data_IF_803530789020
#
_entry.id   IF_803530789020
#
_cell.length_a   1.000
_cell.length_b   1.000
_cell.length_c   1.000
_cell.angle_alpha   90.00
_cell.angle_beta   90.00
_cell.angle_gamma   90.00
#
_symmetry.space_group_name_H-M   'P 1'
#
loop_
_entity.id
_entity.type
_entity.pdbx_description
1 polymer ?
#
# COMPACT_ATOMS: atom_id res chain seq x y z
N UNK A 1 -30.44 -34.18 -3.95
CA UNK A 1 -29.71 -33.03 -4.70
C UNK A 1 -28.31 -33.40 -4.59
N UNK A 2 -27.35 -33.99 -5.72
CA UNK A 2 -26.14 -34.13 -5.67
C UNK A 2 -25.79 -32.31 -5.91
N UNK A 3 -24.73 -32.42 -4.91
CA UNK A 3 -23.81 -31.09 -4.99
C UNK A 3 -22.85 -31.41 -6.16
N UNK A 4 -22.98 -30.48 -6.80
CA UNK A 4 -22.45 -29.90 -7.96
C UNK A 4 -21.07 -29.62 -7.70
N UNK A 5 -19.87 -30.89 -7.60
CA UNK A 5 -18.46 -30.38 -7.43
C UNK A 5 -17.92 -29.38 -8.42
N UNK A 6 -17.85 -28.04 -7.81
CA UNK A 6 -16.98 -26.91 -8.39
C UNK A 6 -15.92 -27.26 -9.33
N UNK A 7 -15.50 -27.76 -10.06
CA UNK A 7 -14.69 -28.06 -11.44
C UNK A 7 -13.52 -26.67 -11.03
N UNK A 8 -12.79 -27.66 -10.05
CA UNK A 8 -11.59 -26.39 -9.81
C UNK A 8 -10.67 -26.14 -11.30
N UNK A 9 -10.70 -25.08 -11.63
CA UNK A 9 -9.98 -24.85 -12.42
C UNK A 9 -8.63 -25.01 -12.98
N UNK A 10 -8.13 -26.05 -14.07
CA UNK A 10 -6.52 -26.46 -13.70
C UNK A 10 -5.94 -26.11 -14.28
N UNK A 11 -4.83 -25.90 -13.08
CA UNK A 11 -3.29 -24.76 -13.39
C UNK A 11 -2.95 -25.16 -14.83
N UNK A 12 -2.40 -24.10 -15.34
CA UNK A 12 -1.49 -24.20 -16.78
C UNK A 12 -0.74 -25.22 -16.11
N UNK A 13 0.14 -25.86 -17.23
CA UNK A 13 1.31 -26.19 -16.96
C UNK A 13 2.90 -25.95 -17.15
N UNK A 14 2.66 -24.82 -17.77
CA UNK A 14 3.71 -23.47 -17.59
C UNK A 14 2.65 -21.97 -17.75
N UNK A 15 3.67 -21.35 -17.20
CA UNK A 15 3.05 -19.72 -17.28
C UNK A 15 3.55 -18.74 -15.80
N UNK A 16 2.81 -17.85 -15.74
CA UNK A 16 2.73 -16.97 -14.45
C UNK A 16 1.59 -17.15 -13.44
N UNK A 17 2.38 -17.42 -11.99
CA UNK A 17 0.46 -17.14 -11.34
C UNK A 17 1.22 -15.52 -10.84
N UNK A 18 0.38 -14.73 -10.51
CA UNK A 18 0.54 -13.94 -9.50
C UNK A 18 -0.39 -13.94 -8.42
N UNK A 19 0.43 -14.29 -7.13
CA UNK A 19 -0.03 -14.47 -6.28
C UNK A 19 -0.33 -13.63 -5.01
N UNK A 20 -1.30 -13.45 -4.13
CA UNK A 20 -1.45 -12.75 -3.23
C UNK A 20 -1.34 -13.16 -1.84
N UNK A 21 -0.26 -13.02 -0.58
CA UNK A 21 0.24 -13.34 0.01
C UNK A 21 -0.97 -12.70 1.22
N UNK A 22 -1.43 -12.02 1.10
CA UNK A 22 -2.16 -11.35 2.33
C UNK A 22 -1.03 -10.45 3.40
N UNK A 23 -1.76 -10.37 4.70
CA UNK A 23 -1.91 -9.60 5.24
C UNK A 23 -0.48 -10.19 6.48
N UNK A 24 0.55 -11.05 6.12
CA UNK A 24 1.46 -11.27 6.79
C UNK A 24 1.62 -12.29 7.83
N UNK A 25 0.62 -13.15 7.48
CA UNK A 25 1.05 -14.76 8.01
C UNK A 25 0.23 -15.53 7.30
N UNK A 26 0.82 -16.77 7.38
CA UNK A 26 0.55 -18.24 6.24
C UNK A 26 -0.98 -18.50 6.31
N UNK A 27 -1.75 -18.40 7.43
CA UNK A 27 -3.20 -18.82 7.63
C UNK A 27 -4.19 -17.76 7.02
N UNK A 28 -3.49 -16.37 6.67
CA UNK A 28 -4.05 -15.17 5.43
C UNK A 28 -4.28 -14.90 4.40
N UNK A 29 -3.58 -16.30 4.33
CA UNK A 29 -3.43 -16.65 2.36
C UNK A 29 -4.99 -17.44 2.41
N UNK A 30 -5.17 -16.80 0.75
CA UNK A 30 -6.53 -18.02 0.36
C UNK A 30 -6.26 -19.12 0.11
N UNK A 31 -6.94 -20.08 0.25
CA UNK A 31 -6.48 -21.27 0.39
C UNK A 31 -6.67 -21.54 -1.19
N UNK A 32 -7.14 -21.01 -2.23
CA UNK A 32 -6.39 -21.10 -3.55
C UNK A 32 -4.99 -19.81 -3.95
N UNK A 33 -4.75 -18.93 -3.16
CA UNK A 33 -3.66 -18.56 -3.46
C UNK A 33 -2.06 -19.17 -3.25
N UNK A 34 -2.55 -20.13 -1.60
CA UNK A 34 -1.56 -21.17 -0.96
C UNK A 34 -1.85 -22.48 -1.81
N UNK A 35 -2.76 -23.22 -2.34
CA UNK A 35 -2.14 -24.37 -3.13
C UNK A 35 -1.77 -23.62 -4.92
N UNK A 36 -2.39 -22.68 -4.95
CA UNK A 36 -1.36 -22.26 -6.68
C UNK A 36 0.19 -21.89 -6.19
N UNK A 37 0.27 -21.18 -5.24
CA UNK A 37 1.63 -21.29 -5.23
C UNK A 37 2.49 -22.69 -4.58
N UNK A 38 2.03 -23.60 -4.10
CA UNK A 38 2.61 -24.74 -4.14
C UNK A 38 2.79 -25.76 -5.26
N UNK A 39 1.56 -25.83 -6.07
CA UNK A 39 1.70 -26.06 -7.29
C UNK A 39 2.81 -25.49 -8.39
N UNK A 40 3.36 -24.63 -7.80
CA UNK A 40 4.42 -23.92 -9.04
C UNK A 40 5.76 -24.84 -8.66
N UNK A 41 6.14 -24.48 -9.96
CA UNK A 41 7.95 -24.95 -10.12
C UNK A 41 9.03 -24.22 -9.18
N UNK A 42 8.76 -22.72 -9.74
CA UNK A 42 9.37 -22.21 -9.11
C UNK A 42 8.85 -20.60 -8.52
N UNK A 43 9.15 -20.54 -7.21
CA UNK A 43 8.29 -19.31 -6.24
C UNK A 43 9.39 -18.13 -6.08
N UNK A 44 9.15 -16.97 -6.31
CA UNK A 44 9.80 -15.42 -6.18
C UNK A 44 8.83 -14.83 -5.31
N UNK A 45 9.68 -14.22 -4.47
CA UNK A 45 8.88 -13.32 -3.52
C UNK A 45 9.37 -12.21 -3.48
N UNK A 46 8.41 -11.51 -4.22
CA UNK A 46 8.42 -10.09 -4.59
C UNK A 46 8.65 -8.72 -2.97
N UNK A 47 9.72 -8.62 -2.51
CA UNK A 47 10.41 -8.32 -1.37
C UNK A 47 10.65 -6.86 -1.60
N UNK A 48 10.01 -6.48 -1.71
CA UNK A 48 10.33 -4.55 -2.30
C UNK A 48 9.47 -3.24 -2.32
N UNK A 49 8.00 -4.16 -2.78
CA UNK A 49 6.82 -3.37 -2.38
C UNK A 49 6.04 -3.40 -1.34
N UNK A 50 6.50 -4.57 -0.60
CA UNK A 50 5.86 -4.72 1.02
C UNK A 50 7.14 -5.93 1.86
N UNK A 51 6.69 -5.73 3.05
CA UNK A 51 7.85 -6.62 3.73
C UNK A 51 6.71 -7.74 4.40
N UNK A 52 6.99 -9.08 4.81
CA UNK A 52 6.29 -10.10 5.00
C UNK A 52 7.07 -10.76 6.35
N UNK A 53 6.99 -10.87 7.48
CA UNK A 53 7.31 -11.33 8.62
C UNK A 53 8.47 -12.48 8.20
N UNK A 54 9.61 -12.49 8.50
CA UNK A 54 10.59 -13.69 8.78
C UNK A 54 10.23 -15.25 8.69
N UNK A 55 9.41 -15.09 9.94
CA UNK A 55 9.52 -16.51 10.38
C UNK A 55 8.16 -16.74 9.74
N UNK A 56 6.92 -16.01 9.20
CA UNK A 56 5.90 -16.45 8.40
C UNK A 56 6.57 -17.06 6.81
N UNK A 57 7.08 -16.19 6.61
CA UNK A 57 7.68 -16.66 5.38
C UNK A 57 8.87 -18.16 5.31
N UNK A 58 9.26 -18.32 6.75
CA UNK A 58 9.86 -19.49 6.50
C UNK A 58 9.06 -20.65 6.31
N UNK A 59 7.41 -20.38 7.71
CA UNK A 59 6.61 -21.14 7.91
C UNK A 59 6.01 -21.87 6.01
N UNK A 60 5.77 -20.86 5.25
CA UNK A 60 5.22 -21.01 4.12
C UNK A 60 5.94 -21.89 3.06
N UNK A 61 7.62 -21.65 3.99
CA UNK A 61 8.54 -22.39 2.60
C UNK A 61 8.63 -23.80 2.99
N UNK A 62 8.18 -24.02 4.47
CA UNK A 62 7.93 -25.13 4.71
C UNK A 62 6.75 -25.77 4.30
N UNK A 63 5.69 -25.48 3.79
CA UNK A 63 4.71 -25.73 2.78
C UNK A 63 4.40 -25.83 1.43
N UNK A 64 5.35 -25.19 1.16
CA UNK A 64 5.53 -24.89 -0.58
C UNK A 64 6.53 -25.06 -0.97
N UNK A 65 7.35 -25.00 -0.39
CA UNK A 65 8.88 -25.47 -1.13
C UNK A 65 9.82 -23.93 -0.94
N UNK A 66 10.88 -23.97 -1.38
CA UNK A 66 11.54 -23.19 -1.64
C UNK A 66 11.28 -22.12 -2.51
N UNK A 67 11.23 -20.50 -1.70
CA UNK A 67 11.16 -19.42 -1.87
C UNK A 67 12.31 -18.40 -2.45
N UNK A 68 12.45 -17.65 -3.51
CA UNK A 68 13.55 -17.10 -3.99
C UNK A 68 13.13 -15.40 -4.08
N UNK A 69 13.75 -14.65 -3.28
CA UNK A 69 13.50 -13.11 -3.23
C UNK A 69 13.95 -12.50 -4.37
N UNK A 70 13.20 -11.75 -5.07
CA UNK A 70 12.93 -10.81 -6.20
C UNK A 70 13.01 -9.44 -5.70
N UNK A 71 13.66 -8.39 -6.50
CA UNK A 71 13.73 -6.85 -6.15
C UNK A 71 13.21 -6.16 -7.59
N UNK A 72 12.82 -4.97 -7.26
CA UNK A 72 12.97 -4.74 -8.49
C UNK A 72 12.89 -4.32 -9.80
N UNK A 73 14.06 -4.69 -10.11
CA UNK A 73 14.76 -4.59 -11.63
C UNK A 73 14.20 -5.81 -11.91
N UNK A 74 14.10 -7.22 -10.96
CA UNK A 74 13.73 -8.37 -11.92
C UNK A 74 12.21 -8.89 -11.96
N UNK A 75 11.40 -7.73 -11.72
CA UNK A 75 9.94 -7.98 -11.51
C UNK A 75 9.68 -6.49 -12.64
N UNK A 76 10.32 -5.52 -12.90
CA UNK A 76 10.03 -4.60 -13.66
C UNK A 76 10.82 -4.52 -14.90
N UNK A 77 12.01 -5.61 -14.93
CA UNK A 77 12.42 -5.69 -16.09
C UNK A 77 12.36 -7.54 -16.30
N UNK A 78 11.47 -8.35 -16.62
CA UNK A 78 10.67 -9.61 -16.22
C UNK A 78 11.15 -10.43 -17.27
N UNK A 79 12.56 -10.41 -18.04
CA UNK A 79 12.94 -11.01 -18.72
C UNK A 79 13.32 -12.83 -18.58
N UNK A 80 14.09 -12.76 -17.45
CA UNK A 80 14.04 -13.92 -17.05
C UNK A 80 12.96 -14.43 -16.13
N UNK A 81 12.00 -14.40 -15.80
CA UNK A 81 10.81 -14.47 -15.32
C UNK A 81 10.06 -14.84 -16.22
N UNK A 82 10.08 -14.44 -17.29
CA UNK A 82 8.95 -14.42 -18.81
C UNK A 82 9.65 -16.35 -19.15
N UNK A 83 11.19 -15.99 -19.12
CA UNK A 83 11.80 -17.37 -20.23
C UNK A 83 11.74 -18.38 -18.81
N UNK A 84 11.32 -17.96 -17.76
CA UNK A 84 11.05 -19.53 -16.68
C UNK A 84 9.39 -19.59 -16.85
N UNK A 85 9.17 -18.90 -16.95
CA UNK A 85 7.46 -19.17 -17.20
C UNK A 85 6.90 -19.66 -18.97
N UNK A 86 7.92 -19.81 -19.61
CA UNK A 86 7.45 -20.38 -20.69
C UNK A 86 7.79 -21.91 -20.66
N UNK A 87 8.51 -22.15 -19.70
CA UNK A 87 8.60 -24.26 -19.68
C UNK A 87 8.13 -24.65 -18.36
N UNK A 88 8.13 -23.85 -17.32
CA UNK A 88 7.57 -23.98 -15.82
C UNK A 88 6.74 -23.15 -15.21
N UNK A 89 5.66 -23.86 -14.19
CA UNK A 89 4.74 -22.49 -13.70
C UNK A 89 5.37 -21.93 -12.63
N UNK A 90 5.68 -20.64 -13.08
CA UNK A 90 6.52 -19.53 -12.39
C UNK A 90 5.14 -18.77 -11.36
N UNK A 91 4.97 -19.00 -9.91
CA UNK A 91 4.68 -17.72 -8.98
C UNK A 91 5.15 -16.92 -8.61
N UNK A 92 4.76 -15.74 -8.57
CA UNK A 92 5.21 -14.48 -7.96
C UNK A 92 4.49 -13.95 -6.86
N UNK A 93 4.92 -13.55 -5.92
CA UNK A 93 4.15 -14.19 -4.44
C UNK A 93 4.30 -12.60 -3.87
N UNK A 94 3.20 -11.54 -4.05
CA UNK A 94 3.16 -10.35 -3.92
C UNK A 94 2.65 -10.42 -2.15
N UNK A 95 2.61 -9.78 -1.26
CA UNK A 95 2.09 -8.92 0.12
C UNK A 95 0.87 -8.43 -0.25
N UNK A 96 0.12 -9.12 0.38
CA UNK A 96 -1.50 -8.14 -0.13
C UNK A 96 -2.04 -8.67 -1.48
N UNK A 97 -2.67 -7.76 -2.15
CA UNK A 97 -3.13 -8.53 -3.24
C UNK A 97 -2.16 -8.11 -4.63
N UNK A 98 -2.04 -9.01 -5.39
CA UNK A 98 -0.98 -8.83 -6.27
C UNK A 98 -1.55 -7.29 -7.48
N UNK A 99 -2.76 -6.78 -7.41
CA UNK A 99 -3.15 -6.17 -8.52
C UNK A 99 -3.75 -4.07 -7.28
N UNK A 100 -3.08 -4.71 -6.10
CA UNK A 100 -3.93 -3.51 -5.36
C UNK A 100 -2.17 -2.56 -4.93
N UNK A 101 -2.57 -1.54 -5.31
CA UNK A 101 -0.69 -0.35 -4.90
C UNK A 101 0.36 -1.12 -5.58
N UNK A 102 0.26 -1.47 -7.07
CA UNK A 102 0.90 -2.39 -7.75
C UNK A 102 1.03 -1.88 -9.12
N UNK A 103 1.77 -2.25 -10.00
CA UNK A 103 2.19 -1.74 -11.59
C UNK A 103 2.11 -3.32 -12.04
N UNK A 104 1.71 -4.06 -11.62
CA UNK A 104 1.46 -5.85 -12.12
C UNK A 104 0.77 -6.11 -13.16
N UNK A 105 -0.25 -5.01 -13.01
CA UNK A 105 -1.41 -4.61 -14.07
C UNK A 105 -0.54 -4.98 -15.66
N UNK A 106 0.91 -4.46 -15.72
CA UNK A 106 1.30 -3.93 -16.99
C UNK A 106 2.43 -5.34 -17.15
N UNK A 107 2.78 -5.95 -15.96
CA UNK A 107 3.98 -7.35 -16.13
C UNK A 107 2.41 -8.20 -16.64
N UNK A 108 1.11 -8.16 -16.31
CA UNK A 108 -0.36 -9.40 -16.87
C UNK A 108 0.00 -9.26 -18.36
N UNK A 109 -0.02 -7.86 -18.67
CA UNK A 109 0.17 -6.95 -20.21
C UNK A 109 1.16 -7.34 -21.37
N UNK A 110 2.44 -7.41 -20.43
CA UNK A 110 3.53 -7.94 -21.17
C UNK A 110 3.91 -9.67 -21.43
N UNK A 111 3.49 -10.22 -20.10
CA UNK A 111 3.40 -11.74 -20.07
C UNK A 111 2.25 -12.34 -21.57
N UNK A 112 1.10 -11.68 -21.86
CA UNK A 112 0.29 -11.88 -22.66
C UNK A 112 0.38 -11.71 -23.82
N UNK A 113 1.32 -10.26 -24.34
CA UNK A 113 1.79 -9.96 -25.11
C UNK A 113 3.10 -10.68 -25.69
N UNK A 114 3.87 -11.37 -24.22
CA UNK A 114 4.86 -12.84 -25.14
C UNK A 114 4.65 -14.24 -25.48
N UNK A 115 3.04 -14.26 -25.22
CA UNK A 115 2.35 -15.31 -24.99
C UNK A 115 2.34 -16.22 -24.07
N UNK A 116 2.68 -15.44 -22.68
CA UNK A 116 3.12 -16.35 -21.69
C UNK A 116 1.18 -16.76 -20.64
N UNK A 117 0.86 -17.24 -20.67
CA UNK A 117 -0.64 -17.37 -19.64
C UNK A 117 -0.35 -17.12 -17.99
N UNK A 118 -1.12 -15.83 -17.68
CA UNK A 118 -0.97 -15.51 -16.61
C UNK A 118 -2.12 -15.57 -16.00
N UNK A 119 -2.03 -15.99 -14.33
CA UNK A 119 -3.46 -15.80 -13.60
C UNK A 119 -3.32 -15.46 -12.77
N UNK A 120 -4.23 -14.92 -12.13
CA UNK A 120 -4.40 -13.92 -10.48
C UNK A 120 -4.42 -15.00 -9.80
N UNK A 121 -4.18 -15.12 -8.42
CA UNK A 121 -4.82 -15.12 -6.96
C UNK A 121 -4.80 -14.26 -5.95
N UNK A 122 -6.18 -13.64 -5.75
CA UNK A 122 -6.30 -12.96 -5.02
C UNK A 122 -5.74 -13.06 -3.54
N UNK A 123 -5.38 -12.12 -2.60
CA UNK A 123 -5.07 -11.92 -1.68
C UNK A 123 -5.99 -10.85 -0.48
N UNK A 124 -5.69 -11.05 0.34
CA UNK A 124 -5.80 -9.48 1.44
C UNK A 124 -5.41 -8.59 1.21
N UNK A 125 -6.19 -7.47 0.87
CA UNK A 125 -4.56 -6.24 0.63
C UNK A 125 -5.23 -5.20 2.02
N UNK A 126 -4.33 -4.22 2.86
CA UNK A 126 -4.71 -2.84 3.27
C UNK A 126 -5.26 -2.32 2.89
N UNK A 127 -5.13 -1.84 1.60
CA UNK A 127 -6.16 -0.99 0.56
C UNK A 127 -7.87 -1.03 1.24
N UNK A 128 -7.86 -2.33 1.42
CA UNK A 128 -9.54 -2.53 1.62
C UNK A 128 -9.40 -3.35 3.10
N UNK A 129 -8.56 -4.23 3.95
CA UNK A 129 -8.46 -3.83 5.40
C UNK A 129 -8.72 -2.89 6.22
N UNK A 130 -7.58 -1.97 5.87
CA UNK A 130 -7.56 -0.21 6.85
C UNK A 130 -8.80 0.42 6.85
N UNK A 131 -9.29 0.67 5.49
CA UNK A 131 -10.52 1.28 5.66
C UNK A 131 -11.76 1.15 6.22
N UNK A 132 -12.35 -0.06 6.94
CA UNK A 132 -12.83 -0.67 8.13
C UNK A 132 -12.80 -0.74 9.29
N UNK A 133 -11.37 -1.04 9.26
CA UNK A 133 -11.08 -1.52 10.74
C UNK A 133 -10.68 -0.05 11.53
N UNK A 134 -10.21 1.35 10.97
CA UNK A 134 -10.22 2.30 12.02
C UNK A 134 -11.56 3.20 11.98
N UNK A 135 -12.97 2.26 11.61
CA UNK A 135 -14.07 2.55 11.99
C UNK A 135 -14.72 4.36 11.15
N UNK A 136 -14.18 3.71 10.65
CA UNK A 136 -14.61 4.16 9.38
C UNK A 136 -15.35 4.26 8.17
N UNK A 137 -16.23 4.81 7.61
CA UNK A 137 -17.06 4.22 6.08
C UNK A 137 -16.38 4.04 4.99
N UNK A 138 -15.95 2.79 4.65
CA UNK A 138 -15.38 2.36 3.52
C UNK A 138 -15.87 3.32 2.21
N UNK A 139 -17.13 3.06 2.01
CA UNK A 139 -17.50 3.68 0.71
C UNK A 139 -17.28 5.91 0.67
N UNK A 140 -17.10 5.93 2.18
CA UNK A 140 -16.23 7.38 1.97
C UNK A 140 -14.77 7.37 1.54
N UNK A 141 -14.17 6.97 1.44
CA UNK A 141 -12.56 6.82 0.68
C UNK A 141 -12.65 7.60 -0.55
N UNK A 142 -11.39 7.94 -0.97
CA UNK A 142 -11.17 8.53 -1.89
C UNK A 142 -10.15 7.88 -2.64
N UNK A 143 -9.34 8.09 -3.22
CA UNK A 143 -8.25 7.98 -3.89
C UNK A 143 -7.00 8.08 -3.16
N UNK A 144 -6.24 6.89 -2.84
CA UNK A 144 -5.52 6.69 -2.20
C UNK A 144 -4.35 7.18 -2.89
N UNK A 145 -2.58 7.45 -1.63
CA UNK A 145 -1.60 7.99 -1.84
C UNK A 145 -0.87 7.27 -1.12
N UNK A 146 0.88 7.66 -1.74
CA UNK A 146 1.96 7.37 -1.10
C UNK A 146 3.03 8.35 -0.92
N UNK A 147 3.50 8.25 0.74
CA UNK A 147 4.11 9.26 1.03
C UNK A 147 5.42 8.48 0.30
N UNK A 148 6.53 9.26 0.23
CA UNK A 148 8.07 8.76 -0.66
C UNK A 148 8.87 9.48 0.51
N UNK A 149 10.03 9.08 0.70
CA UNK A 149 11.07 9.88 1.09
C UNK A 149 11.41 10.83 0.24
N UNK A 150 12.32 12.31 0.93
CA UNK A 150 12.62 13.08 0.16
C UNK A 150 14.16 12.42 -0.66
N UNK A 151 14.01 12.61 -2.20
CA UNK A 151 15.31 12.57 -2.83
C UNK A 151 16.40 13.18 -3.04
N UNK A 152 17.35 13.63 -1.98
CA UNK A 152 18.04 14.97 -2.06
C UNK A 152 17.28 16.08 -1.50
N UNK A 153 17.51 16.82 -2.47
CA UNK A 153 16.32 18.17 -2.43
C UNK A 153 14.71 18.22 -3.12
N UNK A 154 14.91 16.97 -3.69
CA UNK A 154 13.38 16.78 -4.28
C UNK A 154 12.10 16.70 -2.73
N UNK A 155 11.37 16.89 -2.62
CA UNK A 155 10.05 16.32 -2.78
C UNK A 155 8.83 16.60 -2.93
N UNK A 156 7.70 15.00 -2.88
CA UNK A 156 6.63 14.86 -3.79
C UNK A 156 5.26 15.60 -3.11
N UNK A 157 5.01 16.57 -3.69
CA UNK A 157 3.89 17.31 -3.20
C UNK A 157 2.41 16.82 -3.34
N UNK A 158 2.33 16.00 -4.61
CA UNK A 158 1.69 14.98 -5.15
C UNK A 158 0.72 14.29 -4.05
N UNK A 159 1.35 13.91 -2.67
CA UNK A 159 0.46 13.07 -2.09
C UNK A 159 -0.42 14.07 -1.25
N UNK A 160 -0.24 15.38 -0.89
CA UNK A 160 -0.52 16.35 -0.37
C UNK A 160 -1.85 16.86 -1.32
N UNK A 161 -1.50 17.19 -2.30
CA UNK A 161 -3.16 17.42 -3.44
C UNK A 161 -3.99 16.55 -3.58
N UNK A 162 -3.24 15.17 -3.16
CA UNK A 162 -4.84 14.11 -3.18
C UNK A 162 -5.17 13.93 -1.92
N UNK A 163 -4.23 14.17 -0.60
CA UNK A 163 -5.31 14.55 0.53
C UNK A 163 -6.30 15.79 0.46
N UNK A 164 -5.65 16.98 -0.11
CA UNK A 164 -6.72 18.02 -0.16
C UNK A 164 -8.42 18.27 -1.09
N UNK A 165 -7.66 17.32 -1.70
CA UNK A 165 -8.81 17.37 -2.88
C UNK A 165 -9.56 15.75 -2.61
N UNK A 166 -9.41 15.29 -1.45
CA UNK A 166 -10.20 14.03 -0.89
C UNK A 166 -11.11 14.89 0.02
N UNK A 167 -10.00 15.93 0.95
CA UNK A 167 -11.07 16.72 2.15
C UNK A 167 -11.91 17.25 1.55
N UNK A 168 -11.61 18.28 0.30
CA UNK A 168 -12.93 19.22 0.06
C UNK A 168 -13.76 18.73 -0.63
N UNK A 169 -13.72 17.05 -0.87
CA UNK A 169 -14.97 16.47 -1.06
C UNK A 169 -15.63 15.22 -0.09
N UNK A 170 -15.19 15.62 1.20
CA UNK A 170 -15.47 15.01 1.98
C UNK A 170 -15.19 13.19 2.69
N UNK A 171 -14.20 13.20 1.48
CA UNK A 171 -13.67 11.77 1.94
C UNK A 171 -12.39 11.72 1.95
N UNK A 172 -12.23 10.28 2.96
CA UNK A 172 -11.17 9.67 3.65
C UNK A 172 -10.08 9.63 2.50
N UNK A 173 -8.62 9.71 3.61
CA UNK A 173 -7.78 8.70 2.43
C UNK A 173 -6.90 8.45 3.21
N UNK A 174 -6.79 7.12 2.39
CA UNK A 174 -5.64 6.54 3.04
C UNK A 174 -4.61 6.17 2.25
N UNK A 175 -3.10 6.71 3.31
CA UNK A 175 -1.31 7.17 2.17
C UNK A 175 -0.73 6.50 2.88
N UNK A 176 -0.57 4.86 2.15
CA UNK A 176 1.14 4.04 2.38
C UNK A 176 2.06 4.95 2.33
N UNK A 177 2.70 4.03 3.09
CA UNK A 177 4.19 4.44 3.74
C UNK A 177 5.51 4.01 2.57
N UNK A 178 6.50 4.83 2.43
CA UNK A 178 7.42 4.28 1.44
C UNK A 178 8.49 3.14 2.35
N UNK A 179 8.92 2.38 1.59
CA UNK A 179 10.24 1.01 2.36
C UNK A 179 11.40 1.46 2.17
N UNK A 180 11.68 2.51 0.79
CA UNK A 180 12.87 2.60 0.15
C UNK A 180 13.74 4.21 0.08
N UNK A 181 14.13 4.48 1.08
CA UNK A 181 14.79 5.59 0.89
C UNK A 181 15.52 6.14 -0.53
N UNK A 182 16.15 4.97 -0.84
CA UNK A 182 16.84 5.17 -2.50
C UNK A 182 15.94 5.04 -3.29
N UNK A 183 14.70 5.13 -3.25
CA UNK A 183 13.43 5.01 -4.66
C UNK A 183 14.03 3.40 -5.60
N UNK A 184 15.27 2.81 -5.74
CA UNK A 184 15.81 1.60 -6.18
C UNK A 184 15.13 0.90 -6.04
N UNK A 185 14.69 0.39 -5.21
CA UNK A 185 14.19 -1.15 -4.52
C UNK A 185 14.83 -2.16 -5.09
N UNK A 186 15.99 -1.66 -4.59
CA UNK A 186 17.28 -3.11 -4.46
C UNK A 186 17.30 -3.68 -2.90
N UNK A 187 16.67 -4.02 -1.69
CA UNK A 187 17.44 -4.37 -0.84
C UNK A 187 17.74 -3.39 0.04
N UNK A 188 17.84 -2.19 0.46
CA UNK A 188 17.89 -1.52 1.10
C UNK A 188 16.76 -1.23 1.73
N UNK A 189 15.87 -1.55 2.53
CA UNK A 189 14.51 -0.80 2.91
C UNK A 189 14.64 -0.31 4.38
N UNK A 190 14.31 1.07 4.67
CA UNK A 190 14.18 1.40 6.19
C UNK A 190 12.64 1.97 5.74
N UNK A 191 11.54 0.76 6.36
CA UNK A 191 10.12 1.36 6.41
C UNK A 191 9.80 2.51 6.76
N UNK A 192 9.57 3.25 6.51
CA UNK A 192 8.68 4.88 6.79
C UNK A 192 8.15 5.06 8.84
N UNK A 193 8.77 5.78 9.70
CA UNK A 193 8.60 5.17 10.93
C UNK A 193 7.33 6.54 10.75
N UNK A 194 6.16 6.59 12.07
CA UNK A 194 5.26 7.71 12.21
C UNK A 194 6.25 8.69 12.16
N UNK A 195 7.87 8.91 12.66
CA UNK A 195 8.26 10.10 12.85
C UNK A 195 8.68 10.95 11.08
N UNK A 196 9.26 9.59 10.52
CA UNK A 196 9.58 9.96 8.96
C UNK A 196 8.26 10.67 8.50
N UNK A 197 6.71 9.78 8.55
CA UNK A 197 5.83 9.96 7.68
C UNK A 197 5.36 11.71 8.58
N UNK A 198 5.41 12.59 9.57
CA UNK A 198 5.01 13.30 10.12
C UNK A 198 6.54 14.67 9.48
N UNK A 199 7.29 14.21 9.41
CA UNK A 199 8.65 14.87 9.03
C UNK A 199 8.25 15.28 6.98
N UNK A 200 7.81 13.99 6.49
CA UNK A 200 7.24 14.01 5.09
C UNK A 200 6.51 14.97 4.86
N UNK A 201 5.01 14.69 5.65
CA UNK A 201 4.04 15.39 5.20
C UNK A 201 4.18 17.53 5.98
N UNK A 202 5.48 17.84 6.94
CA UNK A 202 5.41 18.89 7.24
C UNK A 202 6.55 19.44 6.02
N UNK A 203 7.39 18.66 5.27
CA UNK A 203 8.16 19.03 4.07
C UNK A 203 7.18 19.51 3.03
N UNK A 204 6.22 18.47 2.23
CA UNK A 204 5.65 18.68 1.56
C UNK A 204 4.46 20.37 1.98
N UNK A 205 4.01 20.22 3.10
CA UNK A 205 3.06 21.40 3.14
C UNK A 205 4.11 22.50 3.24
N UNK A 206 5.12 22.34 3.86
CA UNK A 206 5.94 24.00 3.52
C UNK A 206 6.10 24.40 2.12
N UNK A 207 6.54 23.40 1.03
CA UNK A 207 6.79 23.34 -0.15
C UNK A 207 5.68 23.66 -0.91
N UNK A 208 4.48 23.03 -0.58
CA UNK A 208 3.11 23.51 -1.11
C UNK A 208 2.77 24.73 -0.78
N UNK A 209 2.87 25.16 0.37
CA UNK A 209 2.57 26.74 0.98
C UNK A 209 3.41 27.34 0.19
N UNK A 210 5.14 27.38 0.30
CA UNK A 210 5.90 28.26 -0.75
C UNK A 210 5.11 28.76 -1.99
N UNK A 211 5.10 27.30 -2.85
CA UNK A 211 4.30 27.86 -4.05
C UNK A 211 3.10 28.08 -4.19
N UNK A 212 2.25 27.80 -3.39
CA UNK A 212 0.70 28.85 -3.21
C UNK A 212 0.76 30.59 -3.09
N UNK A 213 1.55 30.61 -1.98
CA UNK A 213 2.78 31.95 -2.38
C UNK A 213 2.73 32.80 -3.03
N UNK A 214 4.16 31.82 -3.70
CA UNK A 214 4.17 32.20 -5.08
C UNK A 214 3.11 32.62 -6.14
N UNK A 215 2.33 31.88 -6.25
CA UNK A 215 1.66 32.39 -7.04
C UNK A 215 0.28 33.15 -6.97
N UNK A 216 0.05 33.65 -5.17
CA UNK A 216 -0.60 34.65 -5.07
C UNK A 216 0.10 35.87 -5.45
N UNK A 217 1.63 35.82 -5.74
CA UNK A 217 2.19 37.06 -6.31
C UNK A 217 2.19 37.46 -7.36
N UNK A 218 1.66 36.50 -8.47
CA UNK A 218 1.66 36.95 -9.94
C UNK A 218 0.37 37.77 -10.21
N UNK A 219 1.00 38.52 -11.25
CA UNK A 219 0.11 39.66 -11.78
C UNK A 219 -2.17 39.12 -12.43
N UNK A 220 -2.65 39.27 -12.11
CA UNK A 220 -3.71 39.23 -12.19
C UNK A 220 -3.86 39.05 -14.21
N UNK A 221 -4.46 38.11 -15.14
CA UNK A 221 -4.94 37.11 -14.75
C UNK A 221 -4.68 35.90 -14.41
N UNK A 222 -3.42 35.82 -13.89
CA UNK A 222 -2.27 34.71 -14.27
C UNK A 222 -2.48 33.74 -12.71
N UNK A 223 -2.83 34.44 -11.39
CA UNK A 223 -3.44 33.98 -10.59
C UNK A 223 -4.48 33.07 -10.28
N UNK A 224 -3.47 31.75 -10.21
CA UNK A 224 -4.39 30.41 -10.16
C UNK A 224 -4.79 30.30 -8.81
N UNK A 225 -5.81 30.01 -8.27
CA UNK A 225 -6.37 29.13 -7.12
C UNK A 225 -6.08 27.50 -7.27
N UNK A 226 -5.69 26.76 -6.62
CA UNK A 226 -6.36 25.15 -6.54
C UNK A 226 -7.21 25.42 -5.56
N UNK A 227 -8.71 25.04 -5.71
CA UNK A 227 -10.07 25.15 -5.25
C UNK A 227 -10.07 24.52 -4.02
N UNK A 228 -8.62 23.59 -3.23
CA UNK A 228 -9.08 22.37 -2.63
C UNK A 228 -7.93 22.59 -2.01
N UNK A 229 -6.61 22.79 -2.27
CA UNK A 229 -5.01 22.76 -1.70
C UNK A 229 -5.50 24.06 -0.88
N UNK A 230 -5.31 25.20 -1.27
CA UNK A 230 -5.40 26.22 -1.20
C UNK A 230 -6.19 26.37 0.26
N UNK A 231 -7.24 26.27 0.63
CA UNK A 231 -8.11 25.89 1.53
C UNK A 231 -7.19 25.09 2.49
N UNK A 232 -6.85 23.73 2.05
CA UNK A 232 -6.08 22.62 3.08
C UNK A 232 -4.89 22.83 3.51
N UNK A 233 -4.54 23.97 2.98
CA UNK A 233 -2.82 24.53 3.35
C UNK A 233 -3.43 26.05 4.45
N UNK A 234 -4.58 26.39 4.58
CA UNK A 234 -5.05 27.48 5.45
C UNK A 234 -5.15 26.66 6.95
N UNK A 235 -5.72 25.71 7.11
CA UNK A 235 -5.80 25.03 8.05
C UNK A 235 -4.33 24.95 8.75
N UNK A 236 -4.46 24.57 10.43
CA UNK A 236 -3.14 24.13 11.47
C UNK A 236 -2.76 23.07 11.09
N UNK A 237 -1.52 22.62 10.48
CA UNK A 237 -0.87 21.41 9.90
C UNK A 237 -0.80 20.23 11.41
N UNK A 238 -0.72 20.94 12.43
CA UNK A 238 -0.13 19.79 13.61
C UNK A 238 -1.23 19.22 14.25
N UNK A 239 -2.52 20.08 13.92
CA UNK A 239 -3.90 19.37 14.00
C UNK A 239 -4.67 18.88 13.16
N UNK A 240 -4.38 18.49 12.64
CA UNK A 240 -4.39 17.72 11.31
C UNK A 240 -4.64 16.40 12.19
N UNK A 241 -5.89 15.69 11.80
CA UNK A 241 -6.56 14.52 12.41
C UNK A 241 -5.83 13.35 11.34
N UNK A 242 -5.62 12.48 11.64
CA UNK A 242 -4.57 11.06 11.46
C UNK A 242 -4.84 10.15 12.42
N UNK A 243 -4.75 8.82 11.37
CA UNK A 243 -5.13 7.62 12.52
C UNK A 243 -3.50 6.88 11.55
N UNK A 244 -2.67 6.48 12.63
CA UNK A 244 -1.88 5.26 12.44
C UNK A 244 -2.12 4.08 12.64
N UNK A 245 -1.98 3.58 11.71
CA UNK A 245 -2.19 1.89 11.51
C UNK A 245 -1.03 1.10 11.47
N UNK A 246 -0.79 0.10 12.31
CA UNK A 246 1.04 -0.39 12.79
C UNK A 246 0.47 -2.27 12.22
N UNK A 247 1.53 -2.78 11.53
CA UNK A 247 1.30 -3.91 10.94
C UNK A 247 0.02 -4.62 11.62
N UNK A 248 -0.81 -3.80 10.30
CA UNK A 248 -2.71 -4.57 10.33
C UNK A 248 -2.43 -5.83 9.78
N UNK A 249 -3.49 -7.00 9.71
CA UNK A 249 -3.88 -8.20 9.72
C UNK A 249 -2.56 -9.18 10.72
N UNK A 250 -1.66 -8.86 11.65
CA UNK A 250 -1.18 -9.61 12.51
C UNK A 250 -1.42 -9.57 13.73
N UNK A 251 -0.33 -10.45 14.72
CA UNK A 251 -1.05 -10.74 16.17
C UNK A 251 -0.41 -9.11 16.61
N UNK A 252 0.52 -8.38 15.96
CA UNK A 252 1.13 -7.07 16.32
C UNK A 252 0.16 -6.02 16.23
N UNK A 253 -0.85 -6.30 15.61
CA UNK A 253 -1.57 -4.90 15.06
C UNK A 253 -1.94 -4.09 15.85
N UNK A 254 -1.73 -2.71 15.74
CA UNK A 254 -2.27 -1.26 16.80
C UNK A 254 -2.75 -0.43 15.71
N UNK A 255 -3.76 0.54 16.06
CA UNK A 255 -4.09 1.60 15.24
C UNK A 255 -4.46 2.99 16.61
N UNK A 256 -3.92 3.72 16.18
CA UNK A 256 -4.15 4.90 17.02
C UNK A 256 -4.24 6.15 16.38
N UNK A 257 -5.83 6.67 16.58
CA UNK A 257 -6.05 8.02 16.42
C UNK A 257 -5.06 9.73 17.18
N UNK A 258 -5.04 9.93 16.28
CA UNK A 258 -3.76 11.37 16.93
C UNK A 258 -3.94 12.57 15.40
N UNK A 259 -3.44 13.26 16.12
CA UNK A 259 -2.79 14.70 15.29
C UNK A 259 -1.69 14.62 14.09
N UNK A 260 -0.91 15.00 13.52
CA UNK A 260 -0.10 15.28 12.69
C UNK A 260 1.16 16.01 13.34
N UNK A 261 0.89 16.34 14.47
CA UNK A 261 2.28 16.83 15.42
C UNK A 261 2.04 16.38 17.12
N UNK A 262 1.32 15.06 16.87
CA UNK A 262 1.44 13.77 17.64
C UNK A 262 2.04 12.76 17.07
N UNK A 263 2.04 12.50 16.18
CA UNK A 263 2.42 11.36 15.07
C UNK A 263 4.08 11.44 15.17
N UNK A 264 5.11 12.03 15.30
CA UNK A 264 6.14 11.74 15.38
C UNK A 264 6.82 10.86 17.19
N UNK A 265 5.37 10.78 18.07
CA UNK A 265 5.69 10.35 19.44
C UNK A 265 4.80 9.00 19.67
N UNK A 266 4.24 8.54 18.40
CA UNK A 266 3.63 7.84 18.37
C UNK A 266 4.06 6.03 17.84
N UNK A 267 4.15 5.03 18.68
CA UNK A 267 5.05 3.69 18.27
C UNK A 267 4.45 3.09 17.10
N UNK A 268 4.96 3.09 16.17
CA UNK A 268 4.92 2.66 14.89
C UNK A 268 5.47 0.81 14.99
N UNK A 269 4.88 0.27 14.03
CA UNK A 269 5.33 -1.23 13.84
C UNK A 269 6.29 -1.26 12.89
N UNK A 270 6.70 -2.78 12.12
CA UNK A 270 7.40 -2.75 11.23
C UNK A 270 6.88 -2.38 9.57
N UNK A 271 5.16 -2.62 9.80
CA UNK A 271 4.96 -1.76 8.29
C UNK A 271 3.86 -0.75 8.54
N UNK A 272 3.88 0.35 8.62
CA UNK A 272 2.75 1.78 8.62
C UNK A 272 2.24 2.04 7.72
N UNK A 273 0.67 2.56 7.84
CA UNK A 273 0.26 3.56 6.39
C UNK A 273 -0.72 3.96 7.51
N UNK A 274 -0.84 5.42 6.77
CA UNK A 274 -1.79 6.64 7.58
C UNK A 274 -3.36 6.65 7.11
N UNK A 275 -4.40 6.86 7.88
CA UNK A 275 -5.55 7.51 7.28
C UNK A 275 -6.09 8.43 7.56
N UNK A 276 -6.39 9.53 6.51
CA UNK A 276 -6.42 10.85 7.25
C UNK A 276 -8.12 11.35 7.31
N UNK A 277 -8.82 11.27 7.82
CA UNK A 277 -10.05 11.44 8.23
C UNK A 277 -10.32 13.02 7.67
N UNK A 278 -11.57 12.71 6.75
CA UNK A 278 -12.75 14.05 6.34
C UNK A 278 -13.57 14.75 7.28
N UNK A 279 -14.94 14.74 7.07
CA UNK A 279 -15.56 15.43 7.59
C UNK A 279 -16.41 13.38 8.27
N UNK A 280 -16.50 13.71 9.12
CA UNK A 280 -17.45 12.61 9.90
C UNK A 280 -19.02 12.49 10.55
N UNK A 281 -19.27 11.30 10.32
CA UNK A 281 -20.32 11.24 10.83
C UNK A 281 -20.71 10.58 11.94
N UNK A 282 -21.96 10.70 13.22
CA UNK A 282 -21.42 10.24 14.79
C UNK A 282 -21.07 8.88 14.80
N UNK A 283 -21.39 8.00 13.68
CA UNK A 283 -20.90 6.92 14.19
C UNK A 283 -19.29 6.56 13.70
N UNK A 284 -19.24 7.09 12.86
CA UNK A 284 -17.51 7.49 12.76
C UNK A 284 -16.96 7.42 13.69
N UNK A 285 -17.01 8.75 14.01
CA UNK A 285 -16.51 9.77 15.25
C UNK A 285 -16.28 8.63 16.69
N UNK A 286 -17.40 8.03 16.74
CA UNK A 286 -17.54 6.72 17.87
C UNK A 286 -16.46 5.82 17.67
N UNK A 287 -16.33 5.27 16.06
CA UNK A 287 -15.63 4.56 15.36
C UNK A 287 -14.04 4.83 15.79
N UNK A 288 -13.22 5.99 15.18
CA UNK A 288 -12.07 6.81 15.13
C UNK A 288 -12.00 6.94 17.42
N UNK A 289 -12.72 7.48 18.06
CA UNK A 289 -12.72 7.37 19.75
C UNK A 289 -12.05 6.08 20.43
N UNK A 290 -12.58 4.98 19.77
CA UNK A 290 -12.16 3.94 20.35
C UNK A 290 -10.55 4.04 20.51
N UNK A 291 -9.76 4.26 19.06
CA UNK A 291 -8.67 4.79 18.97
C UNK A 291 -7.90 5.31 19.48
N UNK A 292 -8.47 6.49 20.17
CA UNK A 292 -7.70 7.87 21.14
C UNK A 292 -7.05 6.89 22.24
N UNK A 293 -6.19 7.48 22.67
CA UNK A 293 -5.43 7.36 23.65
C UNK A 293 -6.09 7.49 25.05
N UNK A 294 -5.93 6.32 25.69
CA UNK A 294 -6.65 6.42 27.38
C UNK A 294 -8.69 6.39 26.85
N UNK A 295 -9.38 5.84 25.94
CA UNK A 295 -10.50 5.56 25.87
C UNK A 295 -10.75 3.95 26.40
#
# INVERSE_FOLDING_TARGET
>A
MAAEKSQKKKLPDTGLLLVGMGMGHVNGMTVEALEAAAAADHRRYEAYTALWPEEELALLEQRIGAIERVMRPEVEEPAELFRLAETSLVALLVVGDPLQATTHVDLQLRARSAGIECRVFHGVSITSLVTGAVGLSNYKFGRQTTFTYPYGTWVATSPLEVLANNWGHGLHTLALLDLDPTGQGTGNQRPMTPKDAAEAMRLMWTKATEAMEERRLEPAPQQTMNPFLDPYLEQDLEGVPVVLCADMGTSEQSIVATTVGALESEMGGRLNCLVFPASTGEIEEQGLARWKRGA
#
